data_IF_948023920322
#
_entry.id   IF_948023920322
#
_cell.length_a   1.000
_cell.length_b   1.000
_cell.length_c   1.000
_cell.angle_alpha   90.00
_cell.angle_beta   90.00
_cell.angle_gamma   90.00
#
_symmetry.space_group_name_H-M   'P 1'
#
loop_
_entity.id
_entity.type
_entity.pdbx_description
1 polymer ?
#
# COMPACT_ATOMS: atom_id res chain seq x y z
N UNK A 1 9.01 30.85 -22.49
CA UNK A 1 9.97 30.05 -22.28
C UNK A 1 9.68 29.00 -23.74
N UNK A 2 10.40 28.88 -25.01
CA UNK A 2 9.63 28.00 -25.93
C UNK A 2 10.10 26.30 -25.07
N UNK A 3 8.84 26.07 -24.87
CA UNK A 3 8.54 24.24 -24.56
C UNK A 3 9.89 23.23 -25.25
N UNK A 4 10.95 23.02 -24.64
CA UNK A 4 11.54 21.93 -24.90
C UNK A 4 11.10 20.24 -25.45
N UNK A 5 11.12 20.14 -26.30
CA UNK A 5 10.65 19.25 -26.92
C UNK A 5 11.79 17.97 -27.01
N UNK A 6 11.72 16.62 -26.84
CA UNK A 6 12.98 15.54 -26.86
C UNK A 6 12.36 14.09 -27.67
N UNK A 7 13.15 13.65 -28.37
CA UNK A 7 12.87 12.67 -28.65
C UNK A 7 13.87 11.30 -27.69
N UNK A 8 13.40 10.56 -26.67
CA UNK A 8 13.68 9.99 -26.01
C UNK A 8 13.20 8.27 -25.96
N UNK A 9 14.16 7.75 -25.78
CA UNK A 9 13.69 5.82 -25.41
C UNK A 9 13.84 5.94 -24.44
N UNK A 10 12.88 5.15 -23.51
CA UNK A 10 12.11 5.24 -22.23
C UNK A 10 13.05 3.52 -21.72
N UNK A 11 13.77 3.55 -20.39
CA UNK A 11 14.85 2.60 -19.88
C UNK A 11 14.18 1.98 -18.50
N UNK A 12 13.02 2.42 -18.39
CA UNK A 12 13.13 2.09 -16.84
C UNK A 12 11.71 2.47 -16.27
N UNK A 13 11.07 1.64 -15.21
CA UNK A 13 10.01 1.92 -14.79
C UNK A 13 9.98 2.62 -12.95
N UNK A 14 9.58 3.34 -13.04
CA UNK A 14 9.85 4.41 -11.78
C UNK A 14 8.68 3.10 -10.51
N UNK A 15 8.94 3.62 -9.29
CA UNK A 15 8.12 2.75 -8.09
C UNK A 15 6.85 3.68 -8.06
N UNK A 16 6.65 4.55 -8.81
CA UNK A 16 5.52 5.73 -8.83
C UNK A 16 4.19 5.34 -10.42
N UNK A 17 5.21 4.13 -11.30
CA UNK A 17 4.85 3.50 -12.39
C UNK A 17 5.10 4.81 -13.53
N UNK A 18 5.91 5.70 -13.33
CA UNK A 18 6.16 6.63 -14.51
C UNK A 18 7.43 5.98 -15.15
N UNK A 19 7.60 6.03 -16.72
CA UNK A 19 8.52 5.82 -17.43
C UNK A 19 9.99 6.77 -17.09
N UNK A 20 11.06 6.21 -17.30
CA UNK A 20 12.14 6.89 -16.73
C UNK A 20 13.22 6.84 -18.05
N UNK A 21 13.67 8.07 -18.68
CA UNK A 21 14.53 8.41 -19.71
C UNK A 21 15.40 8.88 -19.21
N UNK A 22 16.50 8.92 -20.11
CA UNK A 22 17.77 10.22 -19.88
C UNK A 22 17.92 11.07 -20.71
N UNK A 23 18.31 12.33 -20.31
CA UNK A 23 18.66 13.43 -21.01
C UNK A 23 19.87 14.02 -20.54
N UNK A 24 21.49 14.55 -21.25
CA UNK A 24 22.78 14.93 -21.24
C UNK A 24 22.82 14.75 -19.25
N UNK A 25 22.62 13.51 -18.99
CA UNK A 25 22.67 12.94 -17.47
C UNK A 25 21.86 12.99 -16.68
N UNK A 26 20.73 13.56 -17.00
CA UNK A 26 19.49 13.47 -15.85
C UNK A 26 18.13 12.86 -16.36
N UNK A 27 17.61 12.25 -15.31
CA UNK A 27 16.51 11.37 -15.40
C UNK A 27 15.65 12.04 -16.10
N UNK A 28 14.33 11.27 -16.90
CA UNK A 28 13.24 11.90 -17.21
C UNK A 28 12.58 10.89 -16.89
N UNK A 29 11.31 11.70 -16.13
CA UNK A 29 10.31 10.92 -16.08
C UNK A 29 9.17 11.54 -16.78
N UNK A 30 8.35 10.49 -17.45
CA UNK A 30 7.47 10.44 -18.35
C UNK A 30 6.47 9.38 -17.96
N UNK A 31 5.29 10.05 -17.43
CA UNK A 31 3.61 8.72 -17.14
C UNK A 31 3.01 8.37 -18.87
N UNK A 32 2.91 7.44 -17.99
CA UNK A 32 2.03 6.80 -19.32
C UNK A 32 2.94 6.06 -20.75
N UNK A 33 4.37 5.98 -20.16
CA UNK A 33 5.45 5.36 -21.32
C UNK A 33 5.57 3.88 -20.44
N UNK A 34 6.15 2.89 -21.52
CA UNK A 34 6.94 1.79 -21.39
C UNK A 34 8.09 1.32 -21.53
N UNK A 35 9.73 0.78 -20.65
CA UNK A 35 10.28 0.71 -20.99
C UNK A 35 10.65 -0.14 -22.37
N UNK A 36 11.31 0.42 -22.80
CA UNK A 36 11.91 -0.01 -24.66
C UNK A 36 10.91 0.81 -25.49
N UNK A 37 10.08 1.23 -25.24
CA UNK A 37 9.28 2.84 -26.23
C UNK A 37 10.60 3.77 -26.28
N UNK A 38 10.01 4.79 -27.47
CA UNK A 38 10.74 5.85 -28.31
C UNK A 38 9.38 6.16 -28.37
N UNK A 39 9.78 7.83 -27.56
CA UNK A 39 8.39 8.78 -27.27
C UNK A 39 8.86 10.33 -27.51
N UNK A 40 8.24 10.88 -27.98
CA UNK A 40 8.38 12.61 -28.34
C UNK A 40 7.51 13.01 -27.00
N UNK A 41 8.33 13.57 -25.93
CA UNK A 41 7.62 14.52 -24.96
C UNK A 41 8.23 15.70 -24.97
N UNK A 42 7.82 16.67 -24.06
CA UNK A 42 7.61 18.10 -23.28
C UNK A 42 8.10 18.27 -22.46
N UNK A 43 9.08 18.98 -21.92
CA UNK A 43 9.97 19.02 -20.99
C UNK A 43 9.00 20.10 -19.98
N UNK A 44 8.28 19.52 -18.46
CA UNK A 44 7.43 20.78 -18.04
C UNK A 44 7.73 20.73 -16.98
N UNK A 45 8.76 20.31 -16.27
CA UNK A 45 9.67 20.60 -14.92
C UNK A 45 11.30 20.47 -15.17
N UNK A 46 11.78 21.25 -14.96
CA UNK A 46 13.56 21.29 -14.31
C UNK A 46 14.00 20.93 -13.51
N UNK A 47 14.35 20.39 -12.87
CA UNK A 47 15.54 20.06 -11.52
C UNK A 47 16.42 19.99 -11.40
N UNK A 48 17.20 20.08 -10.49
CA UNK A 48 18.81 20.31 -10.35
C UNK A 48 19.29 18.55 -10.91
N UNK A 49 18.43 17.78 -10.30
CA UNK A 49 18.90 15.98 -10.30
C UNK A 49 17.97 15.79 -11.54
N UNK A 50 17.14 16.12 -11.81
CA UNK A 50 15.81 15.14 -13.01
C UNK A 50 15.02 16.20 -13.40
N UNK A 51 14.56 15.55 -14.87
CA UNK A 51 13.25 16.81 -15.55
C UNK A 51 11.94 15.73 -15.12
N UNK A 52 10.78 16.63 -15.32
CA UNK A 52 8.93 15.75 -15.69
C UNK A 52 9.08 16.37 -17.17
N UNK A 53 8.31 15.24 -17.71
CA UNK A 53 7.88 15.51 -19.23
C UNK A 53 6.58 15.03 -19.29
N UNK A 54 5.85 15.68 -20.39
CA UNK A 54 4.41 15.02 -20.64
C UNK A 54 5.03 14.46 -22.32
N UNK A 55 3.97 13.05 -21.90
CA UNK A 55 4.02 12.75 -23.09
C UNK A 55 3.08 13.21 -24.31
N UNK A 56 3.69 13.53 -25.62
CA UNK A 56 2.86 14.05 -26.69
C UNK A 56 2.64 12.71 -27.76
N UNK A 57 3.71 12.10 -28.01
CA UNK A 57 3.82 11.00 -29.03
C UNK A 57 4.42 9.80 -28.92
N UNK A 58 4.04 8.31 -29.28
CA UNK A 58 4.70 6.76 -29.56
C UNK A 58 5.16 7.10 -30.51
N UNK A 59 6.29 7.25 -30.66
CA UNK A 59 7.17 7.10 -32.01
C UNK A 59 7.29 5.61 -32.30
N UNK A 60 7.84 4.84 -31.19
CA UNK A 60 8.00 3.12 -31.21
C UNK A 60 7.30 2.66 -29.63
N UNK A 61 6.24 1.98 -30.25
CA UNK A 61 5.64 1.46 -29.20
C UNK A 61 5.89 -0.09 -28.78
N UNK A 62 5.68 -0.23 -27.13
CA UNK A 62 6.37 -2.11 -26.73
C UNK A 62 5.40 -2.59 -26.89
N UNK A 63 5.01 -3.75 -27.51
CA UNK A 63 4.36 -4.70 -27.88
C UNK A 63 3.24 -5.25 -26.61
N UNK A 64 3.71 -4.60 -25.41
CA UNK A 64 3.09 -4.73 -23.90
C UNK A 64 2.19 -3.90 -24.25
N UNK A 65 2.09 -2.63 -24.52
CA UNK A 65 0.94 -1.84 -24.50
C UNK A 65 -0.56 -1.79 -24.88
N UNK A 66 -1.31 -1.81 -24.01
CA UNK A 66 -2.95 -2.34 -24.21
C UNK A 66 -3.73 -1.17 -24.44
N UNK A 67 -5.19 -1.16 -24.62
CA UNK A 67 -5.57 0.16 -24.84
C UNK A 67 -6.45 -0.35 -23.04
N UNK A 68 -6.28 1.14 -22.00
CA UNK A 68 -7.28 0.91 -21.07
C UNK A 68 -8.50 1.04 -21.11
N UNK A 69 -9.17 -0.33 -20.12
CA UNK A 69 -10.36 -0.28 -19.97
C UNK A 69 -11.06 0.87 -19.27
N UNK A 70 -10.51 2.35 -18.40
CA UNK A 70 -10.80 2.77 -17.98
C UNK A 70 -10.75 4.47 -18.97
N UNK A 71 -11.75 4.65 -19.01
CA UNK A 71 -11.42 6.08 -20.15
C UNK A 71 -11.09 7.44 -19.32
N UNK A 72 -11.51 7.62 -18.08
CA UNK A 72 -10.59 8.24 -17.44
C UNK A 72 -8.90 8.26 -16.79
N UNK A 73 -8.69 7.12 -17.52
CA UNK A 73 -6.65 6.75 -17.23
C UNK A 73 -6.80 8.12 -17.89
N UNK A 74 -5.39 8.76 -17.42
CA UNK A 74 -4.45 9.75 -18.01
C UNK A 74 -5.15 10.95 -17.28
N UNK A 75 -6.59 10.92 -17.01
CA UNK A 75 -7.36 11.99 -16.68
C UNK A 75 -7.31 11.98 -14.61
N UNK A 76 -7.36 10.98 -14.36
CA UNK A 76 -7.53 10.28 -13.25
C UNK A 76 -6.34 9.73 -11.98
N UNK A 77 -6.12 10.84 -11.33
CA UNK A 77 -4.85 9.77 -10.53
C UNK A 77 -5.20 8.59 -9.65
N UNK A 78 -5.58 7.62 -9.97
CA UNK A 78 -5.94 6.49 -9.34
C UNK A 78 -5.08 5.56 -9.99
N UNK A 79 -4.32 5.21 -11.27
CA UNK A 79 -3.93 4.12 -12.27
C UNK A 79 -2.53 5.01 -12.94
N UNK A 80 -1.85 4.47 -12.60
CA UNK A 80 -0.73 4.69 -13.65
C UNK A 80 -0.23 3.93 -14.50
N UNK A 81 -0.38 2.50 -14.80
CA UNK A 81 -0.23 0.94 -15.69
C UNK A 81 -1.25 1.00 -16.78
N UNK A 82 -2.67 1.10 -16.38
CA UNK A 82 -3.57 0.57 -17.20
C UNK A 82 -3.55 0.25 -18.67
N UNK A 83 -2.27 0.81 -19.33
CA UNK A 83 -1.49 0.81 -20.40
C UNK A 83 -0.51 -0.19 -21.04
N UNK A 84 -0.63 -1.05 -20.10
CA UNK A 84 0.71 -1.87 -19.63
C UNK A 84 -0.30 -3.40 -19.57
N UNK A 85 0.25 -4.52 -20.41
CA UNK A 85 -0.49 -5.64 -20.13
C UNK A 85 -0.09 -6.28 -18.54
N UNK A 86 -1.01 -6.97 -18.22
CA UNK A 86 -0.66 -7.05 -16.31
C UNK A 86 0.45 -7.76 -15.87
N UNK A 87 0.39 -9.14 -16.88
CA UNK A 87 2.14 -9.85 -16.95
C UNK A 87 2.98 -9.21 -16.99
N UNK A 88 3.11 -8.24 -17.91
CA UNK A 88 4.18 -7.36 -17.87
C UNK A 88 4.66 -6.18 -16.83
N UNK A 89 3.06 -5.84 -16.51
CA UNK A 89 3.08 -4.86 -15.36
C UNK A 89 4.08 -5.52 -14.22
N UNK A 90 3.77 -6.88 -14.01
CA UNK A 90 4.22 -7.68 -12.73
C UNK A 90 5.55 -7.58 -12.53
N UNK A 91 6.26 -8.08 -14.35
CA UNK A 91 7.59 -7.78 -14.15
C UNK A 91 8.48 -6.92 -13.96
N UNK A 92 7.58 -5.89 -14.83
CA UNK A 92 8.58 -4.21 -14.47
C UNK A 92 8.53 -4.01 -12.92
N UNK A 93 7.29 -4.19 -12.24
CA UNK A 93 7.05 -4.02 -10.77
C UNK A 93 8.22 -4.92 -9.96
N UNK A 94 8.27 -5.70 -10.36
CA UNK A 94 9.70 -7.12 -9.93
C UNK A 94 11.15 -6.72 -10.39
N UNK A 95 11.51 -6.03 -11.14
CA UNK A 95 13.05 -5.71 -11.86
C UNK A 95 13.04 -4.28 -10.80
N UNK A 96 11.64 -3.23 -10.93
CA UNK A 96 12.06 -2.14 -10.07
C UNK A 96 12.58 -2.14 -8.75
N UNK A 97 11.61 -3.40 -7.85
CA UNK A 97 11.72 -3.44 -6.31
C UNK A 97 13.30 -4.62 -6.20
N UNK A 98 13.71 -5.08 -7.28
CA UNK A 98 15.10 -5.68 -7.05
C UNK A 98 15.91 -4.34 -7.61
N UNK A 99 15.95 -3.72 -8.37
CA UNK A 99 17.23 -2.51 -8.78
C UNK A 99 16.99 -1.43 -6.81
N UNK A 100 15.99 -1.42 -6.24
CA UNK A 100 15.92 -0.74 -4.93
C UNK A 100 16.41 -1.64 -3.74
N UNK A 101 16.35 -2.98 -3.87
CA UNK A 101 16.96 -4.00 -3.01
C UNK A 101 18.60 -3.60 -2.83
N UNK A 102 18.90 -4.10 -4.19
CA UNK A 102 20.00 -4.16 -4.64
C UNK A 102 20.75 -2.49 -4.66
N UNK A 103 20.36 -1.49 -4.75
CA UNK A 103 20.62 -0.03 -4.74
C UNK A 103 21.03 0.78 -3.30
N UNK A 104 19.81 0.37 -2.58
CA UNK A 104 19.76 0.89 -1.02
C UNK A 104 19.88 0.12 -0.46
N UNK A 105 19.63 -1.23 -0.10
CA UNK A 105 19.63 -2.37 0.41
C UNK A 105 21.31 -2.76 0.62
N UNK A 106 22.03 -2.57 -0.33
CA UNK A 106 23.37 -3.25 -0.58
C UNK A 106 23.84 -4.74 -0.60
N UNK A 107 22.21 -5.31 -0.85
CA UNK A 107 22.33 -6.55 -1.29
C UNK A 107 21.43 -7.33 -2.52
N UNK A 108 21.85 -8.61 -2.81
CA UNK A 108 20.89 -8.87 -3.72
C UNK A 108 19.93 -9.71 -3.73
N UNK A 109 18.24 -9.22 -3.30
CA UNK A 109 17.28 -10.07 -3.02
C UNK A 109 17.32 -11.42 -3.48
N UNK A 110 18.17 -11.40 -5.09
CA UNK A 110 17.65 -13.06 -5.95
C UNK A 110 16.48 -12.57 -6.88
N UNK A 111 15.38 -13.90 -7.25
CA UNK A 111 13.98 -13.87 -7.75
C UNK A 111 13.19 -13.95 -6.72
N UNK A 112 12.71 -12.28 -7.22
CA UNK A 112 11.72 -12.03 -5.81
C UNK A 112 10.53 -12.54 -6.48
N UNK A 113 9.50 -13.17 -5.56
CA UNK A 113 8.46 -13.57 -6.01
C UNK A 113 7.73 -12.29 -5.94
N UNK A 114 5.79 -12.21 -6.82
CA UNK A 114 5.09 -11.49 -6.39
C UNK A 114 3.61 -12.33 -6.74
N UNK A 115 2.86 -12.23 -5.88
CA UNK A 115 2.00 -12.91 -4.85
C UNK A 115 0.75 -11.62 -5.95
N UNK A 116 0.02 -12.13 -6.26
CA UNK A 116 -0.88 -11.34 -6.95
C UNK A 116 -2.55 -11.75 -7.08
N UNK A 117 -3.70 -10.77 -7.47
CA UNK A 117 -5.18 -11.34 -7.26
C UNK A 117 -5.53 -10.98 -8.37
N UNK A 118 -6.90 -10.25 -8.56
CA UNK A 118 -7.25 -9.81 -9.57
C UNK A 118 -7.08 -8.50 -9.85
N UNK A 119 -6.66 -8.00 -11.38
CA UNK A 119 -6.18 -6.72 -11.56
C UNK A 119 -7.07 -5.80 -11.99
N UNK A 120 -8.76 -6.16 -11.86
CA UNK A 120 -9.47 -5.11 -11.88
C UNK A 120 -10.62 -5.92 -10.23
N UNK A 121 -11.67 -5.22 -10.28
CA UNK A 121 -12.72 -5.00 -9.23
C UNK A 121 -12.04 -5.49 -7.78
N UNK A 122 -10.86 -5.39 -7.55
CA UNK A 122 -10.63 -5.40 -6.08
C UNK A 122 -10.38 -4.93 -4.97
N UNK A 123 -10.60 -3.42 -5.27
CA UNK A 123 -10.30 -2.64 -4.17
C UNK A 123 -11.60 -2.11 -3.80
N UNK A 124 -11.40 -2.53 -2.97
CA UNK A 124 -12.73 -2.60 -1.30
C UNK A 124 -12.79 -1.30 -0.98
N UNK A 125 -11.52 -0.60 -0.69
CA UNK A 125 -11.84 0.96 0.01
C UNK A 125 -10.72 1.69 -0.89
N UNK A 126 -11.76 2.90 -0.75
CA UNK A 126 -11.65 3.94 -1.47
C UNK A 126 -11.44 5.48 -0.55
N UNK A 127 -10.57 6.21 -0.78
CA UNK A 127 -10.98 7.99 -0.91
C UNK A 127 -11.72 8.56 -2.14
N UNK A 128 -13.27 8.84 -1.58
CA UNK A 128 -13.87 9.69 -2.62
C UNK A 128 -14.28 11.37 -2.28
N UNK A 129 -14.21 11.71 -3.30
CA UNK A 129 -14.60 12.79 -3.42
C UNK A 129 -15.52 13.59 -3.68
N UNK A 130 -16.51 14.61 -3.44
CA UNK A 130 -17.86 15.16 -3.48
C UNK A 130 -17.38 16.25 -5.00
N UNK A 131 -17.86 15.81 -5.97
CA UNK A 131 -17.13 16.91 -7.15
C UNK A 131 -18.10 18.18 -7.11
N UNK A 132 -17.43 19.40 -7.01
CA UNK A 132 -18.34 20.71 -7.48
C UNK A 132 -19.78 20.50 -8.51
N UNK A 133 -19.52 20.31 -9.13
CA UNK A 133 -20.53 20.59 -10.23
C UNK A 133 -21.87 19.15 -10.12
N UNK A 134 -21.44 18.24 -9.26
CA UNK A 134 -22.30 17.13 -8.35
C UNK A 134 -21.84 15.81 -8.37
N UNK A 135 -21.69 15.33 -8.08
CA UNK A 135 -21.66 13.45 -8.14
C UNK A 135 -20.28 13.12 -7.54
N UNK A 136 -19.83 11.88 -7.80
CA UNK A 136 -18.62 11.40 -6.98
C UNK A 136 -17.54 11.26 -7.78
N UNK A 137 -16.61 11.63 -7.44
CA UNK A 137 -15.32 11.07 -8.46
C UNK A 137 -14.09 10.61 -7.36
N UNK A 138 -12.85 11.14 -8.28
CA UNK A 138 -11.87 11.19 -7.32
C UNK A 138 -10.82 12.39 -8.35
N UNK A 139 -9.58 12.84 -7.55
CA UNK A 139 -8.47 13.46 -7.77
C UNK A 139 -8.10 12.91 -8.90
N UNK A 140 -7.87 14.58 -9.54
CA UNK A 140 -7.00 14.15 -11.32
C UNK A 140 -5.75 14.30 -10.97
N UNK A 141 -4.96 13.26 -11.81
CA UNK A 141 -3.44 13.50 -12.19
C UNK A 141 -2.47 14.78 -11.96
N UNK A 142 -1.55 15.21 -11.09
CA UNK A 142 -1.16 15.99 -10.88
C UNK A 142 -1.82 17.27 -10.29
N UNK A 143 -2.65 17.23 -9.82
CA UNK A 143 -3.83 17.90 -9.34
C UNK A 143 -4.67 18.28 -7.99
N UNK A 144 -5.23 18.59 -7.52
CA UNK A 144 -6.02 18.96 -6.47
C UNK A 144 -7.29 18.90 -7.12
N UNK A 145 -7.42 19.14 -8.08
CA UNK A 145 -9.21 19.15 -8.94
C UNK A 145 -9.82 18.05 -9.02
N UNK A 146 -10.67 17.80 -8.90
CA UNK A 146 -11.80 16.29 -8.63
C UNK A 146 -12.41 15.96 -10.17
N UNK A 147 -12.53 15.11 -10.58
CA UNK A 147 -12.76 14.24 -12.03
C UNK A 147 -14.06 13.36 -11.29
N UNK A 148 -15.30 13.67 -12.03
CA UNK A 148 -16.39 12.90 -11.96
C UNK A 148 -16.16 11.27 -12.48
N UNK A 149 -16.47 10.26 -11.65
CA UNK A 149 -16.17 9.15 -11.65
C UNK A 149 -17.12 8.46 -11.64
N UNK A 150 -18.28 8.02 -12.84
CA UNK A 150 -19.25 7.02 -12.79
C UNK A 150 -19.24 5.80 -12.40
N UNK A 151 -17.95 5.32 -13.33
CA UNK A 151 -17.71 3.76 -13.28
C UNK A 151 -16.08 3.73 -12.74
N UNK A 152 -15.24 3.05 -11.78
CA UNK A 152 -13.56 2.54 -11.93
C UNK A 152 -14.43 1.21 -11.76
N UNK A 153 -13.28 0.69 -12.38
CA UNK A 153 -12.99 -0.71 -13.27
C UNK A 153 -12.00 -1.33 -11.74
N UNK A 154 -11.13 -0.64 -10.99
CA UNK A 154 -10.43 -1.23 -10.38
C UNK A 154 -11.62 -1.37 -8.40
N UNK A 155 -12.71 -0.85 -8.47
CA UNK A 155 -13.58 -0.78 -7.37
C UNK A 155 -14.35 -1.86 -7.82
N UNK A 156 -14.00 -2.81 -6.54
CA UNK A 156 -15.27 -4.18 -6.73
C UNK A 156 -16.53 -3.76 -6.63
N UNK A 157 -17.35 -4.61 -7.14
CA UNK A 157 -18.62 -3.97 -8.22
C UNK A 157 -19.87 -3.44 -7.31
N UNK A 158 -19.73 -3.95 -5.96
CA UNK A 158 -20.96 -3.24 -4.89
C UNK A 158 -20.47 -1.59 -4.73
N UNK A 159 -18.96 -1.44 -4.94
CA UNK A 159 -18.85 0.25 -4.76
C UNK A 159 -18.89 0.80 -5.98
N UNK A 160 -18.14 0.07 -7.43
CA UNK A 160 -18.57 0.90 -8.78
C UNK A 160 -20.15 0.99 -8.82
N UNK A 161 -21.00 0.06 -8.42
CA UNK A 161 -21.92 0.21 -8.70
C UNK A 161 -23.11 1.33 -7.72
N UNK A 162 -22.54 1.47 -6.90
CA UNK A 162 -22.62 2.74 -5.94
C UNK A 162 -22.29 3.89 -6.38
N UNK A 163 -20.96 4.04 -7.29
CA UNK A 163 -20.14 5.24 -7.64
C UNK A 163 -21.71 5.38 -8.85
N UNK A 164 -21.87 4.32 -9.57
CA UNK A 164 -22.84 4.66 -10.93
C UNK A 164 -23.92 5.24 -10.24
N UNK A 165 -24.73 4.84 -9.44
CA UNK A 165 -26.01 5.39 -8.49
C UNK A 165 -26.09 6.85 -8.15
N UNK A 166 -24.83 6.76 -7.54
CA UNK A 166 -24.92 8.84 -7.21
C UNK A 166 -24.73 9.50 -7.83
N UNK A 167 -23.84 9.48 -9.08
CA UNK A 167 -23.99 10.34 -10.18
C UNK A 167 -24.89 10.06 -11.15
N UNK A 168 -25.96 8.95 -11.39
CA UNK A 168 -26.85 8.91 -12.16
C UNK A 168 -27.88 9.98 -11.25
N UNK A 169 -28.22 10.24 -9.52
CA UNK A 169 -28.61 11.57 -8.97
C UNK A 169 -28.30 12.69 -8.95
N UNK A 170 -27.00 12.93 -9.80
CA UNK A 170 -26.08 14.40 -9.78
C UNK A 170 -26.73 15.25 -8.87
N UNK A 171 -26.73 14.35 -7.81
CA UNK A 171 -26.58 15.20 -6.58
C UNK A 171 -25.57 16.58 -6.45
N UNK A 172 -26.43 17.60 -6.08
CA UNK A 172 -25.30 18.42 -5.93
C UNK A 172 -24.75 18.65 -4.47
N UNK A 173 -23.53 18.84 -4.10
CA UNK A 173 -22.74 18.75 -2.90
C UNK A 173 -23.65 18.93 -1.71
N UNK A 174 -24.52 19.82 -1.39
CA UNK A 174 -25.12 19.95 -0.31
C UNK A 174 -26.24 18.98 0.09
N UNK A 175 -26.76 18.23 -0.94
CA UNK A 175 -27.44 17.20 -0.48
C UNK A 175 -26.35 16.18 -0.48
N UNK A 176 -25.49 15.98 -0.48
CA UNK A 176 -24.07 14.56 -0.32
C UNK A 176 -23.66 14.94 0.98
N UNK A 177 -23.77 16.59 1.53
CA UNK A 177 -23.37 16.72 2.34
C UNK A 177 -24.41 15.80 3.58
N UNK A 178 -25.50 15.81 3.48
CA UNK A 178 -26.48 15.21 4.56
C UNK A 178 -26.01 13.81 4.70
N UNK A 179 -25.65 13.27 3.84
CA UNK A 179 -24.53 11.65 3.46
C UNK A 179 -23.65 11.60 4.13
N UNK A 180 -23.09 12.70 4.12
CA UNK A 180 -21.20 12.55 4.87
C UNK A 180 -20.74 13.57 5.30
N UNK A 181 -21.66 14.25 5.58
CA UNK A 181 -21.21 15.56 6.84
C UNK A 181 -20.77 16.36 5.31
N UNK A 182 -20.11 17.82 6.02
CA UNK A 182 -19.61 18.75 5.60
C UNK A 182 -18.40 18.85 4.64
N UNK A 183 -18.01 17.03 4.57
CA UNK A 183 -16.63 16.99 4.41
C UNK A 183 -16.69 16.66 2.81
N UNK A 184 -15.48 17.45 1.75
CA UNK A 184 -15.63 17.45 0.19
C UNK A 184 -14.98 15.95 0.33
N UNK A 185 -14.14 15.24 0.89
CA UNK A 185 -13.53 13.90 1.22
C UNK A 185 -13.85 13.22 2.15
N UNK A 186 -14.09 11.99 1.99
CA UNK A 186 -14.40 10.96 3.18
C UNK A 186 -14.27 9.31 2.28
N UNK A 187 -14.47 8.26 2.92
CA UNK A 187 -13.68 7.15 3.15
C UNK A 187 -15.18 6.54 2.88
N UNK A 188 -14.76 5.46 1.74
CA UNK A 188 -16.04 4.34 1.45
C UNK A 188 -15.23 2.81 1.41
N UNK A 189 -15.71 2.13 2.20
CA UNK A 189 -15.39 0.84 2.41
C UNK A 189 -16.07 -0.17 1.69
N UNK A 190 -16.33 -1.53 1.42
CA UNK A 190 -17.06 -2.16 1.15
C UNK A 190 -16.77 -3.93 0.98
N UNK A 191 -17.65 -4.57 1.61
CA UNK A 191 -17.27 -6.10 1.16
C UNK A 191 -18.86 -6.78 1.13
N UNK A 192 -18.97 -8.03 0.25
CA UNK A 192 -20.03 -8.24 0.25
C UNK A 192 -21.25 -7.52 -0.69
N UNK A 193 -22.42 -7.38 -0.07
CA UNK A 193 -23.52 -6.02 -0.47
C UNK A 193 -23.38 -5.03 0.06
N UNK A 194 -22.41 -4.99 1.27
CA UNK A 194 -22.44 -4.15 2.04
C UNK A 194 -21.38 -3.03 2.01
N UNK A 195 -22.13 -1.68 2.31
CA UNK A 195 -21.35 -0.50 1.87
C UNK A 195 -20.61 0.38 3.12
N UNK A 196 -19.66 0.94 3.95
CA UNK A 196 -19.64 1.63 5.08
C UNK A 196 -18.67 2.70 4.54
N UNK A 197 -20.05 3.89 5.19
CA UNK A 197 -19.00 5.34 4.76
C UNK A 197 -18.88 6.21 5.60
N UNK A 198 -17.60 6.94 5.61
CA UNK A 198 -17.14 7.61 6.56
C UNK A 198 -18.16 9.07 6.82
N UNK A 199 -18.88 9.42 8.11
CA UNK A 199 -19.39 10.47 8.58
C UNK A 199 -20.96 9.53 8.53
N UNK A 200 -21.28 8.52 8.02
CA UNK A 200 -22.26 7.98 8.01
C UNK A 200 -22.54 6.51 9.15
N UNK A 201 -21.51 5.92 9.16
CA UNK A 201 -20.77 4.66 10.09
C UNK A 201 -19.86 4.64 10.58
N UNK A 202 -19.47 4.82 11.93
CA UNK A 202 -18.18 5.08 12.93
C UNK A 202 -17.38 3.54 12.55
N UNK A 203 -17.69 2.80 12.35
CA UNK A 203 -16.96 1.42 12.10
C UNK A 203 -17.71 0.68 10.65
N UNK A 204 -16.46 -0.30 10.11
CA UNK A 204 -16.71 -1.15 9.35
C UNK A 204 -16.64 -2.68 9.48
N UNK A 205 -16.72 -3.59 8.95
CA UNK A 205 -17.04 -4.54 9.93
C UNK A 205 -16.43 -5.33 8.27
N UNK A 206 -15.13 -6.30 8.18
CA UNK A 206 -14.72 -7.13 7.08
C UNK A 206 -14.51 -8.77 7.74
N UNK A 207 -14.67 -9.65 6.53
CA UNK A 207 -14.20 -11.27 7.42
C UNK A 207 -12.73 -11.52 6.22
N UNK A 208 -11.90 -11.86 7.10
CA UNK A 208 -10.56 -12.06 6.33
C UNK A 208 -10.17 -13.61 6.65
N UNK A 209 -9.76 -14.39 5.95
CA UNK A 209 -9.93 -15.71 6.46
C UNK A 209 -10.96 -16.04 7.27
N UNK A 210 -12.40 -15.61 7.30
CA UNK A 210 -13.04 -16.39 7.70
C UNK A 210 -13.34 -15.91 9.33
N UNK A 211 -12.69 -15.03 9.84
CA UNK A 211 -12.61 -14.02 11.24
C UNK A 211 -13.27 -12.70 10.63
N UNK A 212 -14.08 -12.28 11.57
CA UNK A 212 -14.58 -11.17 11.42
C UNK A 212 -14.16 -10.08 12.07
N UNK A 213 -13.87 -8.64 11.56
CA UNK A 213 -12.43 -7.96 12.02
C UNK A 213 -13.14 -6.76 11.85
N UNK A 214 -13.72 -5.73 13.29
CA UNK A 214 -13.96 -4.54 13.29
C UNK A 214 -12.94 -3.15 13.20
N UNK A 215 -13.14 -2.14 12.38
CA UNK A 215 -11.93 -1.35 12.05
C UNK A 215 -13.11 0.42 11.68
N UNK A 216 -12.40 1.58 12.38
CA UNK A 216 -13.08 3.17 12.42
C UNK A 216 -13.29 2.62 11.17
N UNK A 217 -14.14 3.71 9.62
CA UNK A 217 -14.19 3.68 8.64
C UNK A 217 -13.47 4.39 8.37
N UNK A 218 -12.99 5.55 8.93
CA UNK A 218 -11.91 7.13 8.77
C UNK A 218 -10.61 6.42 8.90
N UNK A 219 -10.35 5.38 9.56
CA UNK A 219 -9.34 4.74 9.85
C UNK A 219 -8.62 3.68 8.48
N UNK A 220 -6.80 3.53 8.40
CA UNK A 220 -6.52 3.19 7.50
C UNK A 220 -6.91 1.16 7.63
N UNK A 221 -7.61 0.46 6.68
CA UNK A 221 -7.75 -0.35 5.93
C UNK A 221 -6.96 -1.18 4.90
N UNK A 222 -6.88 -2.55 4.73
CA UNK A 222 -6.51 -2.63 3.60
C UNK A 222 -7.34 -2.67 2.42
N UNK A 223 -6.95 -2.56 1.61
CA UNK A 223 -7.80 -1.94 0.14
C UNK A 223 -8.06 -3.65 -1.19
N UNK A 224 -7.28 -4.55 -0.67
CA UNK A 224 -7.17 -5.78 -1.76
C UNK A 224 -7.39 -6.83 -0.67
N UNK A 225 -8.47 -6.97 -0.06
CA UNK A 225 -8.66 -8.18 1.18
C UNK A 225 -8.64 -9.46 0.32
N UNK A 226 -8.15 -10.05 -1.25
CA UNK A 226 -7.90 -11.15 -1.60
C UNK A 226 -6.65 -11.07 -1.57
N UNK A 227 -5.75 -10.36 -1.70
CA UNK A 227 -4.36 -10.22 -1.53
C UNK A 227 -3.67 -10.08 0.08
N UNK A 228 -4.30 -9.70 0.55
CA UNK A 228 -4.12 -9.65 2.41
C UNK A 228 -4.20 -11.14 2.90
N UNK A 229 -5.38 -11.90 2.26
CA UNK A 229 -5.29 -12.91 2.78
C UNK A 229 -4.35 -13.76 2.77
N UNK A 230 -3.98 -14.07 1.44
CA UNK A 230 -2.71 -14.60 0.87
C UNK A 230 -1.82 -14.35 1.68
N UNK A 231 -0.99 -13.18 1.89
CA UNK A 231 -0.51 -12.20 2.72
C UNK A 231 -0.47 -13.53 4.68
N UNK A 232 -1.58 -12.98 4.78
CA UNK A 232 -2.04 -13.41 6.37
C UNK A 232 -1.47 -15.20 6.39
N UNK A 233 -2.19 -16.05 5.36
CA UNK A 233 -1.78 -17.05 5.22
C UNK A 233 -0.99 -17.79 5.21
N UNK A 234 0.61 -16.73 4.39
CA UNK A 234 1.82 -17.32 4.00
C UNK A 234 2.35 -16.67 5.53
N UNK A 235 2.40 -15.17 6.06
CA UNK A 235 3.42 -15.24 7.07
C UNK A 235 2.99 -14.66 8.32
N UNK A 236 2.13 -14.96 8.44
CA UNK A 236 1.04 -14.63 9.43
C UNK A 236 0.69 -16.18 10.66
N UNK A 237 -0.62 -16.66 9.88
CA UNK A 237 -0.62 -17.79 10.32
C UNK A 237 -0.46 -18.99 10.89
N UNK A 238 1.07 -19.24 10.14
CA UNK A 238 2.33 -20.42 10.75
C UNK A 238 3.01 -19.94 11.08
N UNK A 239 3.07 -18.68 12.06
CA UNK A 239 3.64 -18.23 13.28
C UNK A 239 2.86 -18.66 14.84
N UNK A 240 3.88 -19.63 15.59
CA UNK A 240 3.50 -19.96 16.90
C UNK A 240 4.30 -19.96 17.72
N UNK A 241 4.25 -19.64 19.14
CA UNK A 241 5.32 -19.56 20.26
C UNK A 241 4.35 -19.42 21.63
N UNK A 242 5.44 -19.01 22.65
CA UNK A 242 4.66 -18.42 23.72
C UNK A 242 4.37 -17.18 23.60
N UNK A 243 5.28 -16.29 22.75
CA UNK A 243 5.16 -14.79 22.87
C UNK A 243 5.31 -14.36 21.77
N UNK A 244 4.27 -13.33 21.37
CA UNK A 244 4.52 -12.69 20.28
C UNK A 244 4.40 -11.01 20.22
N UNK A 245 4.81 -10.29 19.62
CA UNK A 245 4.44 -8.49 19.51
C UNK A 245 3.88 -8.40 18.31
N UNK A 246 2.86 -7.13 18.17
CA UNK A 246 2.52 -6.68 17.26
C UNK A 246 2.46 -5.37 17.07
N UNK A 247 3.54 -4.71 16.61
CA UNK A 247 4.14 -3.71 16.53
C UNK A 247 3.61 -2.12 15.51
N UNK A 248 2.96 -1.34 15.55
CA UNK A 248 2.11 -0.58 14.46
C UNK A 248 0.64 -1.46 14.16
N UNK A 249 0.00 -2.09 15.26
CA UNK A 249 -0.52 -3.23 15.16
C UNK A 249 -2.22 -2.78 14.92
N UNK A 250 -2.21 -1.00 14.25
CA UNK A 250 -3.57 -0.58 14.16
C UNK A 250 -5.02 -1.10 15.20
N UNK A 251 -6.02 -1.92 13.84
CA UNK A 251 -7.11 -2.14 15.08
C UNK A 251 -6.92 -3.88 15.30
N UNK A 252 -5.82 -4.03 14.93
CA UNK A 252 -4.96 -5.40 15.74
C UNK A 252 -5.44 -6.60 14.56
N UNK A 253 -4.98 -6.47 13.24
CA UNK A 253 -5.75 -7.24 12.14
C UNK A 253 -4.30 -8.36 12.42
N UNK A 254 -3.29 -8.67 12.27
CA UNK A 254 -2.55 -9.36 12.80
C UNK A 254 -2.62 -9.96 13.98
N UNK A 255 -2.50 -9.01 15.02
CA UNK A 255 -2.75 -9.49 16.53
C UNK A 255 -4.05 -10.73 16.43
N UNK A 256 -5.06 -10.43 15.65
CA UNK A 256 -5.78 -11.50 15.63
C UNK A 256 -5.91 -12.66 15.26
N UNK A 257 -4.93 -13.03 14.30
CA UNK A 257 -4.73 -14.09 13.81
C UNK A 257 -3.22 -14.90 15.28
N UNK A 258 -1.98 -13.99 15.33
CA UNK A 258 -1.07 -14.21 16.37
C UNK A 258 -2.08 -14.94 17.74
N UNK A 259 -3.20 -13.93 18.11
CA UNK A 259 -3.57 -14.82 19.04
C UNK A 259 -4.36 -16.15 19.49
N UNK A 260 -4.15 -16.53 18.55
CA UNK A 260 -4.74 -17.49 18.06
C UNK A 260 -3.79 -19.23 18.26
N UNK A 261 -2.24 -18.30 18.48
CA UNK A 261 -1.03 -19.69 18.03
C UNK A 261 -0.09 -18.84 19.26
N UNK A 262 -0.20 -18.20 19.97
CA UNK A 262 0.51 -17.99 21.05
C UNK A 262 0.17 -17.82 22.30
N UNK A 263 0.58 -17.91 23.80
CA UNK A 263 0.31 -17.82 24.36
C UNK A 263 -0.22 -16.62 25.37
N UNK A 264 0.59 -15.54 24.86
CA UNK A 264 0.82 -14.03 24.65
C UNK A 264 1.41 -13.10 23.82
N UNK A 265 0.24 -12.25 23.60
CA UNK A 265 0.42 -11.33 22.38
C UNK A 265 0.04 -9.81 23.01
N UNK A 266 1.33 -9.01 22.51
CA UNK A 266 1.35 -7.66 22.77
C UNK A 266 0.84 -6.71 21.43
N UNK A 267 0.00 -5.89 21.60
CA UNK A 267 -0.62 -5.38 20.37
C UNK A 267 0.18 -3.30 21.09
N UNK A 268 1.13 -3.42 19.53
CA UNK A 268 1.25 -1.62 20.64
C UNK A 268 1.08 -0.42 19.18
N UNK A 269 -0.09 0.17 19.09
CA UNK A 269 -0.39 0.91 18.78
C UNK A 269 -0.47 3.08 19.00
N UNK A 270 -0.85 3.65 18.33
CA UNK A 270 -0.32 5.22 18.88
C UNK A 270 -1.71 5.71 18.64
N UNK A 271 -2.80 4.87 17.79
CA UNK A 271 -4.20 5.64 17.06
C UNK A 271 -4.80 4.81 18.65
N UNK A 272 -5.42 5.98 19.42
CA UNK A 272 -6.50 5.19 20.80
C UNK A 272 -7.26 4.66 20.21
N UNK A 273 -7.97 4.98 18.92
CA UNK A 273 -9.08 5.05 18.43
C UNK A 273 -9.21 3.38 17.61
N UNK A 274 -7.81 3.39 17.02
CA UNK A 274 -7.62 1.94 16.43
C UNK A 274 -7.40 0.86 17.98
N UNK A 275 -6.87 1.25 18.96
CA UNK A 275 -6.60 0.23 19.88
C UNK A 275 -7.68 0.01 20.68
N UNK A 276 -9.21 0.77 20.44
CA UNK A 276 -10.22 0.54 21.35
C UNK A 276 -11.17 -0.39 19.98
N UNK A 277 -11.10 -0.54 18.87
CA UNK A 277 -11.11 -1.32 18.01
C UNK A 277 -10.67 -2.54 18.18
N UNK A 278 -9.15 -2.85 18.15
CA UNK A 278 -8.65 -3.82 18.55
C UNK A 278 -8.91 -4.61 20.19
N UNK A 279 -9.40 -4.17 21.02
CA UNK A 279 -9.65 -4.84 21.96
C UNK A 279 -10.96 -5.18 22.00
N UNK A 280 -11.71 -4.83 20.61
CA UNK A 280 -12.88 -5.53 20.47
C UNK A 280 -12.75 -6.53 19.70
N UNK A 281 -11.99 -6.82 18.64
CA UNK A 281 -11.34 -7.76 17.68
C UNK A 281 -11.02 -8.58 18.54
N UNK A 282 -10.13 -8.46 19.80
CA UNK A 282 -9.69 -9.55 20.81
C UNK A 282 -10.59 -10.09 21.93
N UNK A 283 -11.58 -9.72 22.46
CA UNK A 283 -12.21 -9.65 23.40
C UNK A 283 -12.50 -11.18 23.81
N UNK A 284 -12.38 -12.11 22.62
CA UNK A 284 -12.49 -13.49 22.98
C UNK A 284 -11.41 -14.38 22.34
N UNK A 285 -10.28 -13.68 22.44
CA UNK A 285 -8.88 -14.02 22.10
C UNK A 285 -8.34 -15.12 23.59
N UNK A 286 -7.90 -16.28 22.85
CA UNK A 286 -7.13 -17.38 24.03
C UNK A 286 -6.17 -16.84 24.61
N UNK A 287 -5.24 -15.59 24.09
CA UNK A 287 -4.39 -15.33 24.22
C UNK A 287 -4.13 -14.14 25.25
N UNK A 288 -3.18 -14.58 26.17
CA UNK A 288 -3.32 -13.28 27.23
C UNK A 288 -2.85 -12.04 26.45
N UNK A 289 -4.06 -11.45 25.87
CA UNK A 289 -3.36 -10.22 25.13
C UNK A 289 -2.88 -8.86 25.87
N UNK A 290 -2.50 -7.73 25.77
CA UNK A 290 -1.99 -7.03 26.14
C UNK A 290 -2.21 -5.93 25.00
N UNK A 291 -2.58 -4.39 25.72
CA UNK A 291 -2.24 -3.35 24.20
C UNK A 291 -1.99 -2.24 25.18
N UNK A 292 -0.91 -1.84 24.16
CA UNK A 292 -0.29 -0.35 24.59
C UNK A 292 -0.12 0.85 23.65
N UNK A 293 -1.04 1.86 24.28
CA UNK A 293 -1.76 2.64 23.42
C UNK A 293 -0.87 3.82 23.38
N UNK A 294 0.54 4.09 22.80
CA UNK A 294 1.91 4.70 22.69
C UNK A 294 2.65 4.15 21.56
N UNK A 295 3.23 5.47 20.70
CA UNK A 295 3.96 5.14 19.81
C UNK A 295 5.30 4.33 20.15
N UNK A 296 5.35 3.61 18.97
CA UNK A 296 6.39 2.24 19.08
C UNK A 296 7.75 3.10 19.60
N UNK A 297 7.90 4.39 19.46
CA UNK A 297 9.52 5.18 19.72
C UNK A 297 9.27 5.37 21.49
N UNK A 298 8.57 5.57 22.02
CA UNK A 298 8.05 5.23 23.65
C UNK A 298 7.75 4.16 23.84
N UNK A 299 7.06 3.04 23.14
CA UNK A 299 6.93 1.66 23.92
C UNK A 299 8.61 1.25 23.81
N UNK A 300 9.27 1.18 22.96
CA UNK A 300 10.61 0.33 23.06
C UNK A 300 11.36 0.56 24.36
N UNK A 301 11.05 1.91 24.96
CA UNK A 301 12.00 2.50 26.62
C UNK A 301 10.87 1.92 27.56
N UNK A 302 10.19 1.24 27.57
CA UNK A 302 9.16 0.45 28.73
C UNK A 302 9.79 -0.45 29.36
N UNK A 303 9.43 -0.53 30.38
CA UNK A 303 9.94 -2.16 30.96
C UNK A 303 9.47 -3.18 30.43
N UNK A 304 8.26 -2.97 29.57
CA UNK A 304 7.49 -4.31 28.54
C UNK A 304 8.10 -4.65 27.14
N UNK A 305 9.61 -3.63 26.92
CA UNK A 305 10.52 -3.54 25.70
C UNK A 305 11.32 -4.80 25.78
N UNK A 306 11.40 -4.99 27.63
CA UNK A 306 12.70 -5.41 27.65
C UNK A 306 12.15 -7.24 27.82
N UNK A 307 11.19 -7.94 27.47
CA UNK A 307 10.37 -8.98 27.41
C UNK A 307 11.01 -9.86 26.53
N UNK A 308 11.63 -10.65 26.58
CA UNK A 308 11.85 -12.01 25.42
C UNK A 308 10.17 -11.81 24.84
N UNK A 309 10.11 -11.96 22.93
CA UNK A 309 9.27 -12.40 22.28
C UNK A 309 10.07 -12.94 21.39
N UNK A 310 9.19 -14.32 21.55
CA UNK A 310 9.60 -15.28 20.19
C UNK A 310 9.57 -14.87 18.74
N UNK A 311 8.10 -13.74 18.57
CA UNK A 311 8.13 -13.35 17.16
C UNK A 311 7.64 -12.25 17.60
N UNK A 312 8.33 -11.42 16.66
CA UNK A 312 7.53 -9.68 16.38
C UNK A 312 7.60 -9.68 14.86
N UNK A 313 6.08 -9.17 14.82
CA UNK A 313 5.26 -8.75 13.37
C UNK A 313 5.65 -7.19 13.37
N UNK A 314 5.85 -6.67 11.99
CA UNK A 314 5.90 -4.98 12.04
C UNK A 314 5.33 -4.56 10.94
N UNK A 315 4.37 -3.76 11.14
CA UNK A 315 3.70 -3.07 9.81
C UNK A 315 4.01 -1.58 10.19
N UNK A 316 5.01 -1.13 9.69
CA UNK A 316 5.21 0.63 10.08
C UNK A 316 5.12 1.54 9.01
N UNK A 317 4.55 2.80 9.17
CA UNK A 317 4.18 3.77 8.12
C UNK A 317 5.24 3.61 6.83
N UNK A 318 4.91 4.33 5.79
CA UNK A 318 5.93 4.56 4.30
C UNK A 318 7.42 4.69 4.76
N UNK A 319 7.82 5.76 5.86
CA UNK A 319 8.94 6.25 6.46
C UNK A 319 9.91 5.14 6.96
N UNK A 320 8.82 4.06 7.25
CA UNK A 320 9.62 2.74 7.55
C UNK A 320 10.32 2.85 9.32
N UNK A 321 10.99 1.89 9.91
CA UNK A 321 11.25 2.20 11.04
C UNK A 321 11.99 3.47 11.66
N UNK A 322 12.17 4.14 12.98
CA UNK A 322 13.19 4.97 13.03
C UNK A 322 14.33 4.22 13.56
N UNK A 323 15.55 5.13 13.76
CA UNK A 323 16.78 4.67 13.92
C UNK A 323 16.36 4.16 15.07
N UNK A 324 15.79 4.35 16.22
CA UNK A 324 15.37 3.77 17.54
C UNK A 324 14.89 2.41 17.26
N UNK A 325 13.79 2.24 16.70
CA UNK A 325 13.13 0.80 16.90
C UNK A 325 13.79 -0.15 15.89
N UNK A 326 14.63 0.33 15.03
CA UNK A 326 15.55 -0.69 14.66
C UNK A 326 16.85 -1.08 15.00
N UNK A 327 17.22 -0.18 16.15
CA UNK A 327 18.41 -0.19 16.88
C UNK A 327 18.00 -1.56 17.88
N UNK A 328 16.78 -1.31 18.90
CA UNK A 328 15.64 -1.85 19.43
C UNK A 328 15.63 -3.34 19.21
N UNK A 329 15.24 -3.40 17.90
CA UNK A 329 15.16 -4.73 17.39
C UNK A 329 16.43 -5.41 17.06
N UNK A 330 17.06 -4.74 16.67
CA UNK A 330 18.64 -5.29 16.54
C UNK A 330 19.32 -5.72 17.98
N UNK A 331 18.46 -5.32 19.43
CA UNK A 331 18.55 -5.89 20.46
C UNK A 331 18.27 -6.81 21.34
N UNK A 332 17.49 -7.21 20.40
CA UNK A 332 16.17 -8.40 20.85
C UNK A 332 16.63 -9.75 20.70
N UNK A 333 16.41 -10.75 21.36
CA UNK A 333 16.44 -11.65 21.60
C UNK A 333 15.41 -12.95 20.50
N UNK A 334 14.50 -12.35 19.91
CA UNK A 334 13.42 -12.85 18.85
C UNK A 334 14.14 -13.80 18.19
N UNK A 335 12.96 -14.53 17.73
CA UNK A 335 13.64 -15.42 16.73
C UNK A 335 13.70 -15.17 15.75
N UNK A 336 11.66 -14.90 15.52
CA UNK A 336 11.50 -14.68 14.04
C UNK A 336 10.97 -12.90 13.91
N UNK A 337 11.50 -12.46 13.21
CA UNK A 337 10.41 -11.00 12.50
C UNK A 337 10.23 -11.31 11.37
N UNK A 338 9.11 -10.77 11.29
CA UNK A 338 8.18 -10.55 10.19
C UNK A 338 7.56 -8.84 9.89
N UNK A 339 8.27 -8.52 8.97
CA UNK A 339 8.44 -6.89 8.36
C UNK A 339 7.40 -6.83 7.50
N UNK A 340 6.53 -6.39 6.96
CA UNK A 340 5.61 -5.76 5.78
C UNK A 340 5.57 -4.50 6.07
N UNK A 341 5.50 -3.92 4.89
CA UNK A 341 5.97 -2.64 4.22
C UNK A 341 5.47 -2.33 3.27
N UNK A 342 5.05 -0.73 2.79
CA UNK A 342 4.39 -0.42 1.79
C UNK A 342 5.19 0.38 0.85
N UNK A 343 6.30 0.47 1.54
CA UNK A 343 7.79 1.33 0.16
C UNK A 343 9.22 0.39 0.85
N UNK A 344 9.30 0.33 -0.71
CA UNK A 344 10.74 -0.75 -0.62
C UNK A 344 12.10 -0.04 -0.28
N UNK A 345 11.86 1.09 -0.49
CA UNK A 345 13.20 2.24 -0.59
C UNK A 345 13.43 2.25 1.19
N UNK A 346 12.44 2.37 1.90
CA UNK A 346 13.04 2.34 3.59
C UNK A 346 12.62 0.58 3.97
N UNK A 347 12.31 0.09 2.90
CA UNK A 347 12.52 -1.39 3.63
C UNK A 347 14.11 -1.75 3.73
N UNK A 348 14.09 -1.39 2.04
CA UNK A 348 15.56 -2.24 1.79
C UNK A 348 16.53 -1.45 2.44
N UNK A 349 16.64 -0.18 3.26
CA UNK A 349 17.36 0.42 4.11
C UNK A 349 17.38 -0.20 5.20
N UNK A 350 16.03 -0.64 5.87
CA UNK A 350 15.93 -0.68 7.24
C UNK A 350 16.34 -2.52 7.45
N UNK A 351 16.46 -3.42 6.31
CA UNK A 351 16.82 -4.43 6.11
C UNK A 351 18.80 -4.73 5.97
N UNK A 352 19.20 -3.35 5.80
CA UNK A 352 20.46 -3.39 5.31
C UNK A 352 21.05 -3.48 7.01
N UNK A 353 20.10 -2.13 7.91
CA UNK A 353 20.80 -2.16 9.39
C UNK A 353 20.15 -3.58 9.94
N UNK A 354 19.44 -4.06 9.66
CA UNK A 354 19.22 -5.87 10.73
C UNK A 354 20.15 -6.72 10.60
N UNK A 355 20.57 -6.44 8.97
CA UNK A 355 21.64 -7.43 8.30
C UNK A 355 22.77 -7.54 9.16
N UNK A 356 23.29 -6.36 9.31
CA UNK A 356 23.96 -5.88 10.34
C UNK A 356 24.29 -6.03 11.30
N UNK A 357 23.31 -6.67 12.12
CA UNK A 357 23.02 -6.75 13.43
C UNK A 357 22.66 -8.20 13.78
N UNK A 358 23.28 -8.74 12.68
CA UNK A 358 22.87 -10.68 12.76
C UNK A 358 21.37 -11.11 12.34
N UNK A 359 20.82 -10.13 11.73
CA UNK A 359 19.27 -10.59 11.38
C UNK A 359 19.83 -11.23 9.84
N UNK A 360 18.83 -12.58 9.69
CA UNK A 360 19.13 -13.15 8.55
C UNK A 360 17.74 -12.97 8.08
N UNK A 361 17.85 -12.73 6.36
CA UNK A 361 16.69 -12.43 5.74
C UNK A 361 16.24 -14.20 5.10
N UNK A 362 14.89 -14.96 5.81
CA UNK A 362 14.19 -16.31 5.39
C UNK A 362 14.09 -16.11 3.91
N UNK A 363 12.67 -15.18 3.86
CA UNK A 363 12.46 -14.76 2.40
C UNK A 363 12.24 -13.46 2.40
N UNK A 364 11.91 -12.94 1.28
CA UNK A 364 11.38 -11.76 0.94
C UNK A 364 10.22 -12.04 -0.30
N UNK A 365 9.33 -11.16 -0.09
CA UNK A 365 8.38 -11.87 -1.04
C UNK A 365 7.60 -10.04 -1.55
N UNK A 366 6.52 -10.06 -2.77
CA UNK A 366 6.13 -8.93 -3.26
C UNK A 366 4.58 -9.34 -3.02
N UNK A 367 3.72 -8.21 -3.09
CA UNK A 367 2.19 -8.06 -2.91
C UNK A 367 1.73 -7.66 -3.42
N UNK A 368 1.17 -7.42 -4.87
CA UNK A 368 0.39 -6.36 -5.39
C UNK A 368 -1.12 -6.29 -5.22
N UNK A 369 -1.10 -5.98 -3.65
CA UNK A 369 -2.10 -4.90 -3.59
C UNK A 369 -3.00 -3.95 -3.95
N UNK A 370 -1.66 -3.33 -5.61
CA UNK A 370 -2.39 -2.07 -5.94
C UNK A 370 -1.73 -2.37 -7.28
N UNK A 371 -2.90 -3.30 -8.08
CA UNK A 371 -2.85 -3.60 -9.28
C UNK A 371 -3.11 -2.42 -10.35
N UNK A 372 -2.70 -2.10 -11.55
CA UNK A 372 -2.93 -0.99 -12.03
C UNK A 372 -1.76 0.42 -11.65
N UNK A 373 -1.09 0.54 -10.63
CA UNK A 373 -0.44 1.35 -10.42
C UNK A 373 0.85 0.70 -10.01
N UNK A 374 1.99 1.50 -9.62
CA UNK A 374 3.14 1.20 -9.54
C UNK A 374 3.63 0.82 -8.39
N UNK A 375 2.52 0.48 -7.25
CA UNK A 375 2.85 0.81 -5.87
C UNK A 375 2.88 -1.27 -5.73
N UNK A 376 3.55 -1.53 -4.35
CA UNK A 376 3.59 -3.24 -4.42
C UNK A 376 3.67 -2.97 -2.71
N UNK A 377 3.58 -4.18 -1.68
CA UNK A 377 3.73 -4.26 -0.29
C UNK A 377 4.81 -5.22 -0.89
N UNK A 378 5.85 -5.44 0.32
CA UNK A 378 7.24 -6.33 0.38
C UNK A 378 6.80 -6.98 2.18
N UNK A 379 7.51 -8.49 2.30
CA UNK A 379 6.85 -9.19 3.09
C UNK A 379 8.07 -9.64 3.10
N UNK A 380 9.26 -8.94 4.20
CA UNK A 380 10.54 -9.82 4.88
C UNK A 380 9.94 -11.01 6.07
N UNK A 381 10.57 -12.49 5.73
CA UNK A 381 10.86 -12.80 7.31
C UNK A 381 12.44 -12.92 7.05
N UNK A 382 12.54 -12.45 8.64
CA UNK A 382 13.77 -12.30 9.01
C UNK A 382 14.00 -13.45 10.57
N UNK A 383 15.52 -14.15 10.50
CA UNK A 383 15.41 -14.84 11.40
C UNK A 383 16.94 -14.71 12.57
N UNK A 384 17.13 -14.87 13.76
CA UNK A 384 17.99 -14.99 14.37
C UNK A 384 18.72 -16.53 14.84
N UNK A 385 20.03 -16.22 14.77
CA UNK A 385 20.63 -17.87 15.20
C UNK A 385 20.27 -18.76 14.43
N UNK A 386 20.50 -19.58 13.86
CA UNK A 386 19.73 -20.60 12.94
C UNK A 386 21.93 -21.04 12.56
#
# INVERSE_FOLDING_TARGET
MTAEMLTLRVEKLSSHGEGIAFSEGKAVFIPYTIPGETVLCEITESHASFLRAQLLEIKTASPHRVDPPCPLFGICGGCALQHIDYTHQIRLKQETAQETFRRIGGFDPGELEIVTGEPYHYRNRTQVHACKDSGLGFTKAGSRETVRTPHCPTLVPVLDRWFASENRKARPFHELSALIGDRPRFTAFAQDERIYIEGRDAYAHATVLGKEFRFPVAHFFQSNISVLEKLIARYIEPLEGASALDLYSGAGLFSLFLADRFESTECVESDSVAVEAARGNLSNARSAVRFSDIPAERWIKTPHARQSFECIVVDPPRAGLTAEVRAWLAGTDARILTYVSCDHASLARDLRDLHSASWQTLSLTLFDFYPQTGRLEAVARLSRGV
#
